data_IF_491052338125
#
_entry.id   IF_491052338125
#
_cell.length_a   1.000
_cell.length_b   1.000
_cell.length_c   1.000
_cell.angle_alpha   90.00
_cell.angle_beta   90.00
_cell.angle_gamma   90.00
#
_symmetry.space_group_name_H-M   'P 1'
#
loop_
_entity.id
_entity.type
_entity.pdbx_description
1 polymer ?
#
# COMPACT_ATOMS: atom_id res chain seq x y z
N UNK A 1 -11.43 4.08 0.68
CA UNK A 1 -10.35 2.63 0.57
C UNK A 1 -9.19 3.34 -0.39
N UNK A 2 -7.67 2.11 -0.41
CA UNK A 2 -6.90 2.09 -1.25
C UNK A 2 -6.55 1.43 -2.42
N UNK A 3 -6.47 1.15 -3.14
CA UNK A 3 -6.22 0.29 -4.27
C UNK A 3 -4.55 -0.04 -4.64
N UNK A 4 -4.26 -1.27 -4.79
CA UNK A 4 -2.89 -1.00 -5.53
C UNK A 4 -2.77 -1.86 -6.68
N UNK A 5 -2.21 -1.68 -7.86
CA UNK A 5 -0.93 -2.27 -9.06
C UNK A 5 -0.16 -2.08 -9.41
N UNK A 6 0.09 -3.00 -10.11
CA UNK A 6 1.19 -3.04 -10.58
C UNK A 6 1.70 -2.18 -11.97
N UNK A 7 2.36 -1.47 -12.23
CA UNK A 7 2.27 -0.31 -13.57
C UNK A 7 4.13 -0.60 -13.96
N UNK A 8 4.20 -1.24 -15.41
CA UNK A 8 5.46 -0.60 -15.91
C UNK A 8 6.11 0.62 -16.17
N UNK A 9 6.99 0.47 -15.76
CA UNK A 9 7.92 2.08 -15.77
C UNK A 9 8.10 2.95 -17.16
N UNK A 10 8.40 1.98 -18.20
CA UNK A 10 7.89 2.14 -19.60
C UNK A 10 7.55 2.90 -19.92
N UNK A 11 7.53 4.42 -20.08
CA UNK A 11 6.60 5.90 -20.54
C UNK A 11 5.84 4.92 -21.66
N UNK A 12 6.01 4.22 -23.13
CA UNK A 12 5.71 3.71 -24.14
C UNK A 12 4.58 2.31 -23.88
N UNK A 13 4.94 1.63 -22.43
CA UNK A 13 3.91 0.68 -21.90
C UNK A 13 2.96 1.04 -21.35
N UNK A 14 2.79 1.48 -19.57
CA UNK A 14 2.59 1.87 -18.90
C UNK A 14 1.39 0.74 -18.56
N UNK A 15 1.32 -0.48 -18.96
CA UNK A 15 0.54 -1.09 -18.68
C UNK A 15 0.21 -1.50 -17.17
N UNK A 16 -1.49 -1.11 -16.78
CA UNK A 16 -1.13 -1.84 -15.32
C UNK A 16 -1.97 -3.71 -15.07
N UNK A 17 -1.14 -4.10 -14.15
CA UNK A 17 -0.94 -5.53 -13.96
C UNK A 17 -1.40 -5.83 -12.14
N UNK A 18 -2.24 -7.16 -12.39
CA UNK A 18 -2.07 -7.74 -11.09
C UNK A 18 -0.96 -7.94 -10.09
N UNK A 19 -1.29 -7.02 -8.71
CA UNK A 19 -0.17 -6.59 -7.53
C UNK A 19 0.29 -8.02 -6.98
N UNK A 20 -1.11 -8.92 -6.95
CA UNK A 20 -0.60 -10.43 -6.62
C UNK A 20 -0.10 -11.37 -7.24
N UNK A 21 -0.05 -11.22 -8.39
CA UNK A 21 1.41 -12.09 -9.25
C UNK A 21 2.49 -11.52 -8.75
N UNK A 22 3.60 -12.74 -8.69
CA UNK A 22 4.91 -12.62 -8.20
C UNK A 22 5.63 -12.53 -9.70
N UNK A 23 5.83 -11.07 -10.23
CA UNK A 23 5.79 -10.82 -11.34
C UNK A 23 7.10 -9.37 -11.23
N UNK A 24 7.85 -9.10 -11.06
CA UNK A 24 9.07 -7.99 -11.28
C UNK A 24 8.95 -7.67 -12.49
N UNK A 25 8.76 -8.07 -13.77
CA UNK A 25 9.11 -7.68 -14.80
C UNK A 25 7.80 -7.46 -15.66
N UNK A 26 7.25 -6.67 -16.38
CA UNK A 26 6.39 -6.33 -17.65
C UNK A 26 6.43 -7.67 -18.29
N UNK A 27 5.10 -8.37 -17.87
CA UNK A 27 4.85 -9.64 -19.22
C UNK A 27 4.55 -9.31 -20.37
N UNK A 28 4.55 -7.80 -21.06
CA UNK A 28 4.06 -7.50 -22.53
C UNK A 28 6.26 -7.02 -22.87
N UNK A 29 6.60 -6.43 -22.23
CA UNK A 29 7.96 -5.40 -22.75
C UNK A 29 9.46 -5.78 -22.09
N UNK A 30 8.95 -6.99 -20.82
CA UNK A 30 10.14 -7.05 -20.03
C UNK A 30 10.71 -6.23 -19.13
N UNK A 31 10.06 -4.58 -19.24
CA UNK A 31 10.35 -3.40 -18.34
C UNK A 31 10.20 -3.84 -16.81
N UNK A 32 10.86 -2.93 -15.69
CA UNK A 32 10.26 -3.33 -14.47
C UNK A 32 8.76 -3.03 -14.42
N UNK A 33 8.43 -3.29 -13.11
CA UNK A 33 7.11 -2.86 -12.52
C UNK A 33 7.07 -2.21 -11.56
N UNK A 34 6.69 -1.27 -11.23
CA UNK A 34 6.78 -0.38 -9.61
C UNK A 34 5.23 -0.80 -9.46
N UNK A 35 5.04 -0.18 -8.00
CA UNK A 35 4.37 -0.69 -7.32
C UNK A 35 3.19 1.37 -7.38
N UNK A 36 2.10 1.12 -7.73
CA UNK A 36 1.25 2.05 -7.71
C UNK A 36 -0.04 1.96 -6.87
N UNK A 37 -0.38 3.50 -6.71
CA UNK A 37 -1.26 3.41 -5.10
C UNK A 37 -2.29 4.13 -5.82
N UNK A 38 -3.57 4.00 -6.21
CA UNK A 38 -4.92 4.68 -6.08
C UNK A 38 -5.93 5.17 -4.59
N UNK A 39 -5.62 6.28 -4.14
CA UNK A 39 -6.37 6.14 -2.91
C UNK A 39 -7.72 7.12 -2.56
N UNK A 40 -8.54 6.47 -2.71
CA UNK A 40 -10.20 6.61 -2.21
C UNK A 40 -10.23 7.37 -0.50
N UNK A 41 -9.16 8.44 -0.24
CA UNK A 41 -9.19 9.46 0.97
C UNK A 41 -10.37 9.80 0.93
N UNK A 42 -11.58 10.28 1.34
CA UNK A 42 -12.46 11.31 1.38
C UNK A 42 -12.47 12.73 2.20
N UNK A 43 -11.55 11.74 3.82
CA UNK A 43 -11.46 12.16 5.04
C UNK A 43 -10.01 12.16 5.54
N UNK A 44 -8.99 12.96 4.82
CA UNK A 44 -7.85 13.15 5.62
C UNK A 44 -7.38 13.32 6.95
N UNK A 45 -8.15 14.36 7.27
CA UNK A 45 -8.08 15.04 9.00
C UNK A 45 -8.44 13.89 9.94
N UNK A 46 -9.45 12.73 9.73
CA UNK A 46 -9.76 11.81 10.90
C UNK A 46 -8.46 10.65 10.26
N UNK A 47 -8.03 10.73 9.31
CA UNK A 47 -6.79 9.50 8.89
C UNK A 47 -5.93 10.40 10.03
N UNK A 48 -5.32 11.94 9.89
CA UNK A 48 -4.22 12.46 10.95
C UNK A 48 -5.02 11.83 12.35
N UNK A 49 -5.87 12.68 12.51
CA UNK A 49 -6.08 12.25 14.07
C UNK A 49 -6.50 11.02 14.26
N UNK A 50 -6.93 9.93 13.99
CA UNK A 50 -6.24 8.19 13.57
C UNK A 50 -4.61 7.94 13.71
N UNK A 51 -3.92 8.22 12.92
CA UNK A 51 -2.40 7.95 13.39
C UNK A 51 -1.56 8.83 14.28
N UNK A 52 -1.86 9.98 15.22
CA UNK A 52 -1.88 10.68 16.15
C UNK A 52 -2.38 10.45 17.34
N UNK A 53 -3.49 9.83 17.23
CA UNK A 53 -3.87 8.94 18.33
C UNK A 53 -3.07 7.23 18.99
N UNK A 54 -2.84 6.84 17.89
CA UNK A 54 -1.62 5.80 17.55
C UNK A 54 -0.35 5.98 18.41
N UNK A 55 -0.12 7.11 18.19
CA UNK A 55 1.01 7.20 18.93
C UNK A 55 1.31 7.50 20.08
N UNK A 56 -0.05 7.38 20.97
CA UNK A 56 -0.47 6.96 22.38
C UNK A 56 -1.06 5.99 22.92
N UNK A 57 -0.65 5.01 22.24
CA UNK A 57 -1.14 3.55 22.27
C UNK A 57 -0.44 2.77 22.31
N UNK A 58 -0.22 1.91 23.30
CA UNK A 58 0.72 1.00 23.44
C UNK A 58 0.83 -0.63 23.22
N UNK A 59 -0.46 -0.54 21.73
CA UNK A 59 -0.52 -1.91 20.97
C UNK A 59 0.96 -2.01 20.06
N UNK A 60 1.34 -3.21 20.19
CA UNK A 60 2.87 -3.74 19.53
C UNK A 60 2.38 -3.08 17.53
N UNK A 61 1.51 -2.87 16.88
CA UNK A 61 1.19 -2.42 15.94
C UNK A 61 1.28 -1.45 15.57
N UNK A 62 1.17 -0.26 16.48
CA UNK A 62 1.01 1.18 16.52
C UNK A 62 2.41 1.73 17.20
N UNK A 63 3.66 1.27 17.28
CA UNK A 63 4.73 1.18 17.48
C UNK A 63 5.87 1.07 15.98
N UNK A 64 5.16 0.38 15.15
CA UNK A 64 5.83 0.33 13.78
C UNK A 64 5.94 1.62 12.99
N UNK A 65 6.47 2.29 12.53
CA UNK A 65 6.53 3.51 11.70
C UNK A 65 6.07 2.84 10.61
N UNK A 66 5.59 1.38 10.10
CA UNK A 66 4.99 1.67 8.77
C UNK A 66 3.14 1.22 9.01
N UNK A 67 2.75 -0.08 10.00
CA UNK A 67 1.84 -0.25 10.27
C UNK A 67 0.92 0.76 11.26
N UNK A 68 1.68 1.67 11.89
CA UNK A 68 0.68 2.91 12.04
C UNK A 68 -0.05 3.32 11.15
N UNK A 69 0.06 3.23 9.92
CA UNK A 69 -0.29 4.16 8.69
C UNK A 69 -1.11 2.93 7.69
N UNK A 70 -1.54 2.06 8.60
CA UNK A 70 -2.05 1.04 7.85
C UNK A 70 -3.55 0.97 6.92
N UNK A 71 -4.33 2.51 6.61
CA UNK A 71 -5.05 2.77 5.97
C UNK A 71 -5.00 2.72 4.39
N UNK A 72 -3.41 3.16 4.82
CA UNK A 72 -2.68 3.28 2.88
C UNK A 72 -1.82 2.04 2.73
N UNK A 73 -2.41 1.17 3.43
CA UNK A 73 -1.14 -0.05 2.91
C UNK A 73 -2.36 -1.28 2.38
N UNK A 74 -3.04 -1.37 1.31
CA UNK A 74 -3.70 -2.18 0.99
C UNK A 74 -3.83 -3.77 0.73
N UNK A 75 -2.54 -4.07 1.50
CA UNK A 75 -2.22 -5.55 1.04
C UNK A 75 -2.38 -6.31 2.59
N UNK A 76 -3.19 -5.94 3.79
CA UNK A 76 -3.15 -6.58 4.48
C UNK A 76 -4.41 -7.08 5.33
N UNK A 77 -4.85 -7.90 5.47
CA UNK A 77 -6.23 -8.30 5.87
C UNK A 77 -6.21 -8.82 7.27
N UNK A 78 -8.01 -8.40 8.02
CA UNK A 78 -7.71 -8.84 9.45
C UNK A 78 -6.91 -9.70 10.10
N UNK A 79 -6.55 -10.83 9.26
CA UNK A 79 -5.76 -12.13 9.74
C UNK A 79 -4.28 -11.87 9.24
N UNK A 80 -3.92 -11.23 8.81
CA UNK A 80 -2.39 -10.93 8.24
C UNK A 80 -1.50 -11.01 9.59
N UNK A 81 -0.52 -11.83 9.89
CA UNK A 81 0.85 -11.39 10.81
C UNK A 81 1.35 -10.19 10.13
N UNK A 82 1.78 -9.41 11.15
CA UNK A 82 1.96 -8.25 11.29
C UNK A 82 3.14 -8.79 11.95
N UNK A 83 4.58 -8.58 11.07
CA UNK A 83 5.95 -8.47 12.23
C UNK A 83 6.56 -7.14 12.13
N UNK A 84 6.52 -6.80 13.31
CA UNK A 84 7.20 -5.58 13.52
C UNK A 84 8.56 -5.61 13.68
#
# INVERSE_FOLDING_TARGET
>A
MAFTFLQCIEETCGRKQDPRKALNQCAYCGGLLDVKYEFDITDPDALRAAWHQRRLSGEPVDRSGVWRFRELLPFTGPNDRIIS
#
